data_IF_165742485562
#
_entry.id   IF_165742485562
#
_cell.length_a   1.000
_cell.length_b   1.000
_cell.length_c   1.000
_cell.angle_alpha   90.00
_cell.angle_beta   90.00
_cell.angle_gamma   90.00
#
_symmetry.space_group_name_H-M   'P 1'
#
loop_
_entity.id
_entity.type
_entity.pdbx_description
1 polymer ?
#
# COMPACT_ATOMS: atom_id res chain seq x y z
N UNK A 1 3.63 -5.86 12.63
CA UNK A 1 3.11 -7.16 12.00
C UNK A 1 2.73 -6.67 10.62
N UNK A 2 2.32 -7.71 9.64
CA UNK A 2 2.29 -7.49 7.82
C UNK A 2 0.71 -8.02 8.01
N UNK A 3 -0.31 -7.24 7.40
CA UNK A 3 -1.88 -7.47 7.33
C UNK A 3 -1.43 -7.66 5.59
N UNK A 4 -2.42 -8.49 5.95
CA UNK A 4 -2.87 -8.98 4.22
C UNK A 4 -4.06 -9.21 4.20
N UNK A 5 -4.87 -8.44 3.00
CA UNK A 5 -6.42 -8.41 2.50
C UNK A 5 -6.64 -9.16 1.18
N UNK A 6 -7.02 -10.16 1.15
CA UNK A 6 -7.32 -10.82 -0.19
C UNK A 6 -8.59 -10.01 -0.82
N UNK A 7 -8.34 -9.83 -2.03
CA UNK A 7 -9.68 -9.84 -3.25
C UNK A 7 -10.45 -10.77 -3.70
N UNK A 8 -11.98 -11.20 -3.21
CA UNK A 8 -12.10 -12.34 -3.34
C UNK A 8 -13.81 -11.76 -4.43
N UNK A 9 -13.96 -12.53 -5.27
CA UNK A 9 -15.37 -12.39 -5.89
C UNK A 9 -15.49 -13.32 -7.16
N UNK A 10 -16.99 -13.16 -7.73
CA UNK A 10 -16.99 -13.86 -9.52
C UNK A 10 -16.31 -13.93 -10.26
N UNK A 11 -16.49 -14.32 -11.51
CA UNK A 11 -15.48 -13.84 -12.22
C UNK A 11 -16.35 -12.32 -12.93
N UNK A 12 -15.33 -11.96 -13.69
CA UNK A 12 -15.61 -10.24 -14.45
C UNK A 12 -16.17 -9.64 -13.62
N UNK A 13 -16.29 -9.42 -12.33
CA UNK A 13 -16.89 -8.54 -11.07
C UNK A 13 -15.93 -7.02 -11.47
N UNK A 14 -14.42 -7.30 -11.59
CA UNK A 14 -13.74 -5.87 -11.62
C UNK A 14 -12.73 -5.96 -10.72
N UNK A 15 -12.16 -7.05 -10.08
CA UNK A 15 -11.38 -7.04 -9.16
C UNK A 15 -10.30 -6.84 -9.82
N UNK A 16 -9.46 -7.30 -10.49
CA UNK A 16 -8.25 -7.00 -11.11
C UNK A 16 -8.39 -5.24 -11.73
N UNK A 17 -9.54 -4.92 -11.88
CA UNK A 17 -9.40 -3.14 -12.03
C UNK A 17 -9.39 -2.66 -11.03
N UNK A 18 -10.04 -2.76 -10.10
CA UNK A 18 -10.09 -2.01 -8.39
C UNK A 18 -8.70 -2.38 -7.77
N UNK A 19 -8.14 -3.73 -7.51
CA UNK A 19 -6.79 -3.81 -7.54
C UNK A 19 -5.56 -2.83 -8.01
N UNK A 20 -5.96 -2.48 -9.73
CA UNK A 20 -4.70 -1.98 -10.36
C UNK A 20 -4.77 -0.47 -10.19
N UNK A 21 -6.47 0.06 -9.76
CA UNK A 21 -6.66 0.71 -9.30
C UNK A 21 -6.14 1.41 -8.10
N UNK A 22 -6.30 0.70 -7.13
CA UNK A 22 -5.50 0.78 -5.51
C UNK A 22 -4.36 1.12 -5.88
N UNK A 23 -3.72 0.23 -6.68
CA UNK A 23 -1.88 0.12 -6.68
C UNK A 23 -1.82 1.78 -7.74
N UNK A 24 -2.20 2.03 -8.64
CA UNK A 24 -1.73 3.22 -9.82
C UNK A 24 -2.53 4.28 -8.46
N UNK A 25 -3.52 4.34 -7.81
CA UNK A 25 -3.99 5.40 -6.98
C UNK A 25 -2.81 5.47 -5.37
N UNK A 26 -2.19 4.78 -5.12
CA UNK A 26 -1.63 4.76 -3.88
C UNK A 26 -0.34 5.17 -3.72
N UNK A 27 0.63 5.61 -5.67
CA UNK A 27 1.66 5.44 -5.81
C UNK A 27 2.08 4.70 -4.66
N UNK A 28 1.83 3.00 -5.35
CA UNK A 28 2.39 1.74 -4.23
C UNK A 28 3.38 1.70 -5.24
N UNK A 29 4.82 1.83 -4.17
CA UNK A 29 5.98 1.81 -4.11
C UNK A 29 6.25 0.04 -4.88
N UNK A 30 6.09 -0.10 -5.88
CA UNK A 30 6.87 -0.41 -6.74
C UNK A 30 8.63 -0.31 -6.67
N UNK A 31 8.67 0.44 -6.27
CA UNK A 31 10.30 0.55 -5.80
C UNK A 31 10.80 -0.55 -5.34
N UNK A 32 11.83 -1.11 -6.08
CA UNK A 32 12.66 -2.36 -6.00
C UNK A 32 13.61 -2.44 -4.71
N UNK A 33 12.31 -2.68 -3.95
CA UNK A 33 13.49 -2.68 -2.54
C UNK A 33 14.28 -3.91 -2.87
N UNK A 34 15.84 -4.24 -2.42
CA UNK A 34 16.24 -5.44 -2.68
C UNK A 34 15.46 -6.39 -1.85
N UNK A 35 15.24 -7.65 -2.07
CA UNK A 35 14.99 -9.01 -1.24
C UNK A 35 13.46 -9.10 -1.92
N UNK A 36 12.70 -8.75 -2.73
CA UNK A 36 11.31 -8.73 -3.17
C UNK A 36 11.63 -9.92 -4.04
N UNK A 37 10.91 -11.33 -3.49
CA UNK A 37 10.63 -12.03 -5.03
C UNK A 37 9.37 -11.32 -5.57
N UNK A 38 9.30 -11.04 -7.05
CA UNK A 38 8.53 -10.76 -7.66
C UNK A 38 7.18 -11.71 -7.59
N UNK A 39 5.98 -11.65 -6.55
CA UNK A 39 4.66 -12.04 -6.82
C UNK A 39 4.17 -11.46 -7.44
N UNK A 40 2.89 -11.86 -8.71
CA UNK A 40 2.88 -10.50 -9.37
C UNK A 40 1.47 -10.37 -8.95
N UNK A 41 1.01 -10.31 -7.89
CA UNK A 41 -0.25 -9.83 -7.58
C UNK A 41 -0.48 -9.04 -5.89
N UNK A 42 1.42 -9.28 -5.66
CA UNK A 42 0.88 -8.14 -4.00
C UNK A 42 1.14 -6.82 -4.45
N UNK A 43 0.11 -5.96 -3.80
CA UNK A 43 -0.28 -4.23 -3.85
C UNK A 43 -0.10 -3.95 -2.33
N UNK A 44 1.16 -3.31 -2.24
CA UNK A 44 1.56 -2.43 -1.16
C UNK A 44 0.68 -0.81 -0.94
N UNK A 45 0.08 -0.61 -0.15
CA UNK A 45 -0.59 0.84 0.09
C UNK A 45 -0.44 1.01 0.94
N UNK A 46 -0.03 2.77 1.44
CA UNK A 46 0.10 3.46 2.58
C UNK A 46 -1.12 3.82 2.31
N UNK A 47 -1.50 3.52 4.24
CA UNK A 47 -2.51 4.40 4.42
C UNK A 47 -2.38 5.92 4.87
N UNK A 48 -3.50 6.32 4.32
CA UNK A 48 -2.94 8.17 4.40
C UNK A 48 -3.63 8.49 6.02
N UNK A 49 -2.53 9.04 6.58
CA UNK A 49 -3.21 9.65 8.47
C UNK A 49 -2.50 10.90 8.19
N UNK A 50 -2.80 11.94 8.58
CA UNK A 50 -3.06 13.64 9.08
C UNK A 50 -2.02 13.63 10.37
N UNK A 51 -2.68 12.63 10.99
CA UNK A 51 -1.69 12.73 12.69
C UNK A 51 -0.35 12.77 12.31
N UNK A 52 -0.06 11.83 11.37
CA UNK A 52 1.40 11.46 11.49
C UNK A 52 2.41 13.09 10.73
N UNK A 53 1.26 13.77 9.56
CA UNK A 53 2.14 14.77 9.64
C UNK A 53 1.96 15.91 10.61
N UNK A 54 1.22 16.06 11.41
CA UNK A 54 0.73 16.91 12.72
C UNK A 54 2.32 16.87 13.74
N UNK A 55 2.26 15.45 13.99
CA UNK A 55 3.52 14.79 14.95
C UNK A 55 4.70 14.76 14.30
N UNK A 56 4.86 14.58 13.09
CA UNK A 56 6.40 15.52 12.51
C UNK A 56 6.65 16.87 12.43
N UNK A 57 5.97 17.47 12.32
CA UNK A 57 5.91 18.88 12.31
C UNK A 57 6.15 19.30 13.94
N UNK A 58 5.40 19.29 14.75
CA UNK A 58 5.65 19.16 16.22
C UNK A 58 7.10 18.76 16.72
N UNK A 59 7.44 17.97 16.14
CA UNK A 59 8.70 16.39 16.71
C UNK A 59 9.88 17.34 15.93
N UNK A 60 9.83 17.89 14.66
CA UNK A 60 10.85 17.79 13.54
C UNK A 60 11.92 16.73 12.80
N UNK A 61 10.43 15.67 12.61
CA UNK A 61 10.81 14.24 11.93
C UNK A 61 11.46 14.62 11.32
N UNK A 62 12.65 14.04 10.69
CA UNK A 62 13.52 14.09 9.28
C UNK A 62 12.58 13.40 8.10
N UNK A 63 11.64 12.59 8.46
CA UNK A 63 10.98 12.00 7.41
C UNK A 63 9.67 10.89 8.09
N UNK A 64 8.71 10.59 7.40
CA UNK A 64 7.39 10.08 7.68
C UNK A 64 7.04 8.59 7.25
N UNK A 65 7.15 7.83 8.09
CA UNK A 65 6.74 6.33 7.43
C UNK A 65 5.57 5.86 7.62
N UNK A 66 4.72 5.93 6.70
CA UNK A 66 3.47 5.40 7.10
C UNK A 66 2.72 3.95 7.59
N UNK A 67 2.02 3.50 8.20
CA UNK A 67 1.36 1.93 8.29
C UNK A 67 1.25 2.00 6.65
N UNK A 68 1.32 0.62 6.03
CA UNK A 68 1.13 -0.02 4.95
C UNK A 68 0.50 -1.58 5.35
N UNK A 69 -0.60 -1.92 4.13
CA UNK A 69 -1.31 -2.53 3.47
C UNK A 69 -1.29 -3.31 2.57
N UNK A 70 -0.87 -4.69 2.67
CA UNK A 70 -0.79 -5.57 1.42
C UNK A 70 -2.04 -6.16 1.03
N UNK A 71 -2.14 -5.98 -0.02
CA UNK A 71 -3.36 -6.67 -0.97
C UNK A 71 -2.83 -7.73 -1.97
N UNK A 72 -4.00 -8.74 -1.96
CA UNK A 72 -3.59 -10.12 -2.60
C UNK A 72 -4.62 -10.92 -3.40
#
# INVERSE_FOLDING_TARGET
>A
MKLRIGLVGLPNVGKSTLFNALIKKAKAEVANYPFCTIEPNIGRVAIPDNRLSEIAKKEGSKEIVPATIEFV
#
